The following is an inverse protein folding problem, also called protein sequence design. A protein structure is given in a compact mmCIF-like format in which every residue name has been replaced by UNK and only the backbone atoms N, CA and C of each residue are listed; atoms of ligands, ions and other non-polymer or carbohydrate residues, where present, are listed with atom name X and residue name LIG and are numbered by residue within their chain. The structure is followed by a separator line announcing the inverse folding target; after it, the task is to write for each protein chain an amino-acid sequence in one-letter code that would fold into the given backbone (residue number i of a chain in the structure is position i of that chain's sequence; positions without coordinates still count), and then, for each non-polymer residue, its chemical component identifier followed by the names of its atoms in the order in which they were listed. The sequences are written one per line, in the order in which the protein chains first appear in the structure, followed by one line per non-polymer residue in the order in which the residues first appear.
data_IF_424343871849
#
_entry.id   IF_424343871849
#
_cell.length_a   1.000
_cell.length_b   1.000
_cell.length_c   1.000
_cell.angle_alpha   90.00
_cell.angle_beta   90.00
_cell.angle_gamma   90.00
#
_symmetry.space_group_name_H-M   'P 1'
#
loop_
_entity.id
_entity.type
_entity.pdbx_description
1 polymer ?
#
# COMPACT_ATOMS: atom_id res chain seq x y z
N UNK A 1 -15.86 -17.48 7.58
CA UNK A 1 -14.41 -17.67 6.99
C UNK A 1 -13.49 -16.71 7.92
N UNK A 2 -12.20 -17.41 7.95
CA UNK A 2 -11.62 -16.58 9.16
C UNK A 2 -11.01 -14.90 9.03
N UNK A 3 -11.45 -14.45 9.26
CA UNK A 3 -11.30 -12.89 9.22
C UNK A 3 -10.12 -12.77 9.17
N UNK A 4 -8.74 -12.15 8.37
CA UNK A 4 -7.63 -12.24 8.50
C UNK A 4 -7.72 -10.85 8.98
N UNK A 5 -6.50 -10.03 10.51
CA UNK A 5 -6.61 -9.13 10.75
C UNK A 5 -5.89 -7.89 9.44
N UNK A 6 -6.64 -6.44 9.97
CA UNK A 6 -5.91 -5.50 9.02
C UNK A 6 -4.32 -5.40 9.57
N UNK A 7 -4.25 -5.58 10.75
CA UNK A 7 -2.95 -5.43 11.28
C UNK A 7 -2.18 -6.77 11.58
N UNK A 8 -0.82 -6.92 11.59
CA UNK A 8 0.28 -7.80 11.65
C UNK A 8 0.96 -7.55 12.56
N UNK A 9 1.79 -7.51 13.85
CA UNK A 9 2.91 -7.26 14.37
C UNK A 9 3.71 -7.91 13.79
N UNK A 10 5.29 -6.81 14.03
CA UNK A 10 6.28 -7.51 13.79
C UNK A 10 7.02 -8.87 14.40
N UNK A 11 6.54 -9.31 15.55
CA UNK A 11 6.92 -10.80 16.22
C UNK A 11 6.08 -11.76 15.13
N UNK A 12 4.99 -11.42 14.62
CA UNK A 12 3.76 -12.15 14.05
C UNK A 12 4.94 -12.50 12.73
N UNK A 13 5.15 -11.07 11.85
CA UNK A 13 5.83 -11.46 10.73
C UNK A 13 7.05 -11.97 10.56
N UNK A 14 7.78 -11.62 11.26
CA UNK A 14 9.31 -12.47 12.01
C UNK A 14 9.28 -14.09 11.47
N UNK A 15 7.87 -14.09 13.04
CA UNK A 15 7.60 -15.56 12.97
C UNK A 15 7.42 -16.39 11.66
N UNK A 16 6.32 -15.85 10.90
CA UNK A 16 6.09 -16.17 9.50
C UNK A 16 7.44 -16.61 8.76
N UNK A 17 7.83 -15.35 8.84
CA UNK A 17 9.25 -15.53 7.74
C UNK A 17 10.39 -16.46 8.13
N UNK A 18 10.50 -16.48 9.61
CA UNK A 18 11.71 -17.30 10.28
C UNK A 18 10.99 -19.25 9.94
N UNK A 19 9.84 -19.63 9.75
CA UNK A 19 9.15 -20.66 9.90
C UNK A 19 9.25 -21.03 7.93
N UNK A 20 9.72 -20.35 7.17
CA UNK A 20 9.68 -20.45 5.58
C UNK A 20 8.12 -20.28 5.31
N UNK A 21 6.93 -19.36 5.65
CA UNK A 21 5.79 -19.58 4.87
C UNK A 21 5.66 -19.43 3.65
N UNK A 22 5.67 -20.36 2.78
CA UNK A 22 5.60 -19.60 1.45
C UNK A 22 4.59 -18.99 1.06
N UNK A 23 3.52 -19.00 1.99
CA UNK A 23 2.13 -18.05 0.77
C UNK A 23 2.08 -16.52 1.75
N UNK A 24 3.32 -15.93 2.44
CA UNK A 24 3.03 -14.48 2.68
C UNK A 24 4.32 -13.81 1.71
N UNK A 25 3.72 -13.10 1.41
CA UNK A 25 4.33 -11.76 0.60
C UNK A 25 4.47 -10.65 1.49
N UNK A 26 6.01 -10.06 1.40
CA UNK A 26 6.03 -8.89 2.17
C UNK A 26 6.33 -7.50 0.90
N UNK A 27 5.87 -6.21 1.30
CA UNK A 27 5.72 -5.25 -0.01
C UNK A 27 6.13 -4.32 0.85
N UNK A 28 7.23 -3.60 0.15
CA UNK A 28 7.52 -2.18 0.80
C UNK A 28 6.69 -1.04 -0.54
N UNK A 29 5.85 -0.72 0.54
CA UNK A 29 5.22 0.32 -0.88
C UNK A 29 5.76 1.36 0.18
N UNK A 30 7.09 2.23 0.00
CA UNK A 30 7.73 3.67 0.59
C UNK A 30 6.98 4.37 -0.65
N UNK A 31 6.62 5.57 -0.48
CA UNK A 31 6.16 6.68 -1.05
C UNK A 31 6.38 7.79 -0.40
N UNK A 32 7.15 8.61 -1.85
CA UNK A 32 7.22 9.84 -0.68
C UNK A 32 6.70 11.35 -1.32
N UNK A 33 6.18 12.23 -0.72
CA UNK A 33 5.72 13.80 -1.42
C UNK A 33 7.08 14.08 -2.18
N UNK A 34 6.93 14.86 -3.28
CA UNK A 34 8.06 15.37 -4.06
C UNK A 34 9.11 16.38 -3.11
N UNK A 35 8.09 16.90 -2.17
CA UNK A 35 9.20 17.92 -1.49
C UNK A 35 10.16 16.85 -0.26
N UNK A 36 9.95 16.15 0.00
CA UNK A 36 10.56 15.02 0.93
C UNK A 36 12.29 14.89 0.42
N UNK A 37 12.22 14.67 -1.18
CA UNK A 37 13.36 14.32 -1.84
C UNK A 37 14.13 13.26 -1.29
N UNK A 38 13.62 12.06 -1.48
CA UNK A 38 13.71 11.07 -0.98
C UNK A 38 13.33 9.82 -2.35
N UNK A 39 13.89 8.66 -2.24
CA UNK A 39 14.23 7.43 -3.27
C UNK A 39 13.45 5.96 -3.12
N UNK A 40 12.51 6.09 -2.46
CA UNK A 40 11.91 5.09 -2.29
C UNK A 40 12.67 3.80 -2.12
N UNK A 41 12.76 3.49 -3.97
CA UNK A 41 13.71 2.36 -4.71
C UNK A 41 14.57 2.17 -4.20
N UNK A 42 15.76 3.16 -4.36
CA UNK A 42 17.12 3.02 -3.64
C UNK A 42 17.01 2.39 -2.63
N UNK A 43 15.77 3.41 -1.15
CA UNK A 43 15.91 2.89 -0.23
C UNK A 43 16.04 1.29 0.33
N UNK A 44 14.95 1.49 -0.69
CA UNK A 44 14.89 -0.49 -0.83
C UNK A 44 16.00 -1.34 -0.76
N UNK A 45 16.11 -0.91 -1.96
CA UNK A 45 17.78 -1.74 -2.63
C UNK A 45 18.80 -1.82 -1.54
N UNK A 46 18.51 -0.42 -0.68
CA UNK A 46 19.94 -0.18 0.61
C UNK A 46 19.80 -1.22 1.74
N UNK A 47 18.09 -0.89 2.10
CA UNK A 47 17.66 -1.97 3.22
C UNK A 47 16.70 -2.40 2.91
N UNK A 48 16.01 -3.93 3.25
CA UNK A 48 14.42 -4.01 3.44
C UNK A 48 14.25 -5.20 4.35
N UNK A 49 13.30 -5.93 4.56
CA UNK A 49 12.55 -6.81 5.30
C UNK A 49 12.85 -8.04 4.57
N UNK A 50 14.20 -8.78 4.89
CA UNK A 50 13.93 -10.23 3.91
C UNK A 50 12.80 -11.29 3.30
N UNK A 51 13.33 -11.65 1.81
CA UNK A 51 12.00 -12.10 0.79
C UNK A 51 11.06 -10.80 0.71
N UNK A 52 10.98 -9.84 1.12
CA UNK A 52 10.26 -8.02 0.82
C UNK A 52 10.05 -7.77 -1.09
N UNK A 53 9.71 -7.77 -1.40
CA UNK A 53 9.58 -7.27 -3.23
C UNK A 53 9.29 -5.56 -2.79
N UNK A 54 9.60 -4.50 -3.82
CA UNK A 54 9.07 -3.31 -3.78
C UNK A 54 7.83 -3.21 -4.63
N UNK A 55 7.01 -2.51 -4.06
CA UNK A 55 5.66 -2.15 -4.75
C UNK A 55 5.46 -0.89 -5.17
N UNK A 56 6.16 -0.51 -6.04
CA UNK A 56 6.04 0.83 -6.97
C UNK A 56 3.93 1.38 -7.21
N UNK A 57 3.85 2.34 -6.38
CA UNK A 57 2.49 2.61 -6.41
C UNK A 57 2.64 3.29 -7.83
N UNK A 58 3.33 3.97 -8.10
CA UNK A 58 3.56 5.62 -9.51
C UNK A 58 3.43 4.39 -10.27
N UNK A 59 4.02 3.11 -10.45
CA UNK A 59 3.86 2.03 -11.58
C UNK A 59 2.44 1.28 -11.47
N UNK A 60 2.02 1.25 -10.31
CA UNK A 60 0.42 0.66 -9.65
C UNK A 60 -0.49 1.61 -9.85
N UNK A 61 -0.88 2.12 -10.83
CA UNK A 61 -1.68 3.14 -10.90
C UNK A 61 -2.03 3.52 -12.45
N UNK A 62 -3.53 4.17 -12.72
CA UNK A 62 -3.71 4.75 -13.91
C UNK A 62 -2.63 5.59 -14.75
N UNK A 63 -2.19 5.29 -15.73
CA UNK A 63 -1.21 6.19 -16.48
C UNK A 63 -1.97 7.02 -17.19
N UNK A 64 -2.84 6.47 -17.50
CA UNK A 64 -3.90 7.85 -18.62
C UNK A 64 -4.51 8.61 -18.05
N UNK A 65 -5.00 9.02 -16.34
CA UNK A 65 -5.66 9.69 -15.47
C UNK A 65 -4.62 11.38 -15.73
N UNK A 66 -5.13 11.93 -16.01
CA UNK A 66 -4.66 13.60 -15.61
C UNK A 66 -4.22 13.79 -14.23
N UNK A 67 -5.36 12.65 -13.12
CA UNK A 67 -5.34 13.09 -11.61
C UNK A 67 -4.21 11.68 -11.26
N UNK A 68 -3.61 12.07 -9.82
CA UNK A 68 -2.52 11.42 -9.40
C UNK A 68 -2.95 10.37 -8.46
N UNK A 69 -2.35 9.03 -8.43
CA UNK A 69 -2.50 7.63 -7.92
C UNK A 69 -3.81 7.32 -8.53
N UNK A 70 -4.28 6.81 -9.07
CA UNK A 70 -5.63 7.00 -9.78
C UNK A 70 -5.53 5.24 -10.15
N UNK A 71 -6.77 4.59 -9.28
CA UNK A 71 -6.59 3.12 -9.72
C UNK A 71 -6.52 2.82 -11.17
N UNK A 72 -5.68 1.05 -11.27
CA UNK A 72 -5.38 1.16 -12.48
C UNK A 72 -6.51 0.46 -13.13
N UNK A 73 -6.75 -0.25 -13.96
CA UNK A 73 -7.78 -1.66 -14.15
C UNK A 73 -7.49 -2.58 -13.87
N UNK A 74 -8.34 -3.38 -12.93
CA UNK A 74 -8.33 -4.75 -12.57
C UNK A 74 -7.06 -5.27 -13.35
N UNK A 75 -7.23 -5.43 -14.19
CA UNK A 75 -6.25 -6.42 -15.37
C UNK A 75 -4.90 -6.23 -14.97
N UNK A 76 -4.84 -4.61 -15.33
CA UNK A 76 -2.74 -3.90 -14.97
C UNK A 76 -2.81 -4.21 -13.73
N UNK A 77 -3.83 -4.55 -12.46
CA UNK A 77 -3.75 -4.55 -11.04
C UNK A 77 -3.03 -6.07 -11.50
N UNK A 78 -3.92 -6.93 -11.81
CA UNK A 78 -4.00 -8.30 -11.77
C UNK A 78 -2.22 -8.92 -12.39
N UNK A 79 -2.05 -8.23 -13.43
CA UNK A 79 -0.70 -8.74 -13.91
C UNK A 79 0.61 -7.66 -13.05
N UNK A 80 0.33 -6.87 -12.83
CA UNK A 80 0.66 -5.95 -11.59
C UNK A 80 1.42 -6.64 -10.49
N UNK A 81 0.78 -7.29 -9.66
CA UNK A 81 0.33 -7.70 -8.32
C UNK A 81 1.27 -9.71 -8.93
N UNK A 82 0.95 -9.74 -9.76
CA UNK A 82 1.30 -11.52 -10.74
C UNK A 82 2.69 -11.59 -10.35
N UNK A 83 3.14 -10.65 -11.25
CA UNK A 83 4.78 -10.24 -11.44
C UNK A 83 5.48 -10.18 -10.10
N UNK A 84 4.73 -9.61 -8.86
CA UNK A 84 4.98 -9.87 -7.73
C UNK A 84 4.83 -11.35 -6.94
N UNK A 85 4.70 -12.56 -7.63
CA UNK A 85 4.21 -13.78 -6.95
C UNK A 85 2.84 -13.81 -6.18
N UNK A 86 2.19 -13.21 -6.52
CA UNK A 86 0.56 -12.71 -5.41
C UNK A 86 -0.12 -13.53 -5.94
N UNK A 87 -1.05 -14.58 -5.70
CA UNK A 87 -2.17 -15.09 -5.91
C UNK A 87 -3.50 -14.65 -4.97
N UNK A 88 -3.97 -15.42 -5.34
CA UNK A 88 -5.31 -14.94 -4.49
C UNK A 88 -5.58 -15.50 -3.26
N UNK A 89 -5.11 -16.92 -3.06
CA UNK A 89 -4.19 -17.50 -1.77
C UNK A 89 -3.30 -17.27 -0.93
N UNK A 90 -2.29 -15.47 -1.21
CA UNK A 90 -1.39 -15.54 -0.77
C UNK A 90 -2.11 -14.44 0.65
N UNK A 91 -1.18 -14.49 1.95
CA UNK A 91 -1.57 -13.16 2.70
C UNK A 91 -0.09 -12.17 2.19
N UNK A 92 -0.84 -11.35 1.74
CA UNK A 92 -0.23 -9.91 1.34
C UNK A 92 0.63 -8.96 2.99
N UNK A 93 1.95 -8.95 3.40
CA UNK A 93 2.02 -7.73 4.55
C UNK A 93 2.33 -6.95 4.00
N UNK A 94 2.06 -5.43 4.24
CA UNK A 94 2.25 -4.13 3.62
C UNK A 94 2.95 -3.46 4.55
N UNK A 95 4.20 -2.88 4.59
CA UNK A 95 4.94 -1.40 5.36
C UNK A 95 4.98 -0.68 4.61
N UNK A 96 5.78 0.40 5.20
CA UNK A 96 6.71 1.40 4.35
C UNK A 96 7.61 1.79 5.28
N UNK A 97 8.62 3.18 5.04
CA UNK A 97 9.50 3.49 5.81
C UNK A 97 9.41 4.63 6.41
N UNK A 98 8.26 5.22 6.41
CA UNK A 98 7.89 6.59 6.83
C UNK A 98 7.72 6.57 8.33
N UNK A 99 9.14 6.48 9.07
CA UNK A 99 9.79 7.02 9.95
C UNK A 99 8.80 8.10 11.30
N UNK A 100 8.39 8.99 10.42
CA UNK A 100 7.91 10.42 11.00
C UNK A 100 6.30 10.11 11.38
N UNK A 101 5.90 9.32 10.43
CA UNK A 101 4.40 8.93 10.56
C UNK A 101 3.98 7.53 11.02
N UNK A 102 5.48 6.56 11.09
CA UNK A 102 5.05 5.35 11.50
C UNK A 102 4.97 4.42 10.41
N UNK A 103 3.34 4.77 9.39
CA UNK A 103 3.16 4.20 8.11
C UNK A 103 2.73 5.77 7.30
N UNK A 104 2.63 5.78 6.05
CA UNK A 104 2.13 6.60 5.25
C UNK A 104 1.37 5.97 3.95
N UNK A 105 2.51 5.44 3.33
CA UNK A 105 1.56 5.20 1.88
C UNK A 105 1.43 3.09 2.05
N UNK A 106 1.99 2.61 3.13
CA UNK A 106 1.10 1.73 2.80
C UNK A 106 -0.22 1.01 3.03
N UNK A 107 -1.07 1.73 3.83
CA UNK A 107 -2.49 2.15 3.72
C UNK A 107 -3.14 2.22 2.45
N UNK A 108 -2.04 2.83 2.04
CA UNK A 108 -2.89 2.50 0.47
C UNK A 108 -2.83 1.51 -0.35
N UNK A 109 -2.04 0.92 -0.34
CA UNK A 109 -1.57 -0.43 -1.14
C UNK A 109 -2.65 -1.65 -0.30
N UNK A 110 -2.64 -1.86 0.93
CA UNK A 110 -3.42 -2.18 1.35
C UNK A 110 -5.22 -1.96 1.30
N UNK A 111 -5.58 -0.51 1.03
CA UNK A 111 -6.97 -0.37 0.60
C UNK A 111 -6.78 -0.73 -0.94
N UNK A 112 -6.12 -0.79 -1.71
CA UNK A 112 -5.83 -1.30 -3.00
C UNK A 112 -6.13 -2.65 -3.55
N UNK A 113 -5.51 -3.44 -3.11
CA UNK A 113 -6.20 -4.70 -2.88
C UNK A 113 -7.43 -5.06 -1.99
N UNK A 114 -8.09 -4.72 -1.09
CA UNK A 114 -9.18 -4.75 -0.77
C UNK A 114 -10.39 -4.53 -1.85
N UNK A 115 -9.98 -3.13 -2.47
CA UNK A 115 -11.02 -2.77 -3.77
C UNK A 115 -10.73 -3.87 -4.77
N UNK A 116 -9.54 -4.38 -5.23
CA UNK A 116 -9.49 -5.56 -6.09
C UNK A 116 -9.70 -7.03 -5.57
N UNK A 117 -11.00 -7.11 -4.30
CA UNK A 117 -11.08 -8.30 -4.32
C UNK A 117 -10.41 -8.95 -3.40
N UNK A 118 -9.33 -8.44 -2.42
CA UNK A 118 -8.08 -9.56 -1.41
C UNK A 118 -8.08 -8.84 -0.10
N UNK A 119 -8.93 -10.03 0.72
CA UNK A 119 -9.22 -9.50 2.19
C UNK A 119 -7.78 -10.43 2.49
N UNK A 120 -6.83 -11.18 2.21
CA UNK A 120 -5.57 -11.82 2.52
C UNK A 120 -4.35 -10.61 2.73
N UNK A 121 -4.91 -9.46 3.48
CA UNK A 121 -3.94 -8.32 3.30
C UNK A 121 -3.89 -7.62 4.43
N UNK A 122 -2.76 -7.24 5.26
CA UNK A 122 -2.32 -6.89 6.58
C UNK A 122 -1.36 -5.86 6.14
N UNK A 123 -1.18 -4.52 6.91
CA UNK A 123 -0.12 -3.48 7.27
C UNK A 123 0.47 -4.68 8.65
N UNK A 124 1.95 -3.87 8.33
CA UNK A 124 2.64 -4.30 9.43
C UNK A 124 2.67 -2.88 10.28
N UNK A 125 2.13 -3.30 11.98
CA UNK A 125 1.72 -2.35 12.54
C UNK A 125 3.21 -1.90 13.16
N UNK A 126 3.47 -0.67 12.90
CA UNK A 126 4.79 0.06 13.38
C UNK A 126 5.35 0.22 11.96
N UNK A 127 5.44 -0.41 10.86
CA UNK A 127 6.02 -0.49 9.65
C UNK A 127 7.58 -1.03 9.60
N UNK A 128 8.48 -0.27 8.77
CA UNK A 128 9.96 -0.73 8.98
C UNK A 128 10.73 0.01 9.96
N UNK A 129 10.03 0.90 10.46
CA UNK A 129 11.08 1.47 11.88
C UNK A 129 10.67 0.41 12.83
N UNK A 130 9.66 0.11 13.39
CA UNK A 130 9.34 -1.02 14.60
C UNK A 130 10.13 -2.21 14.30
N UNK A 131 9.99 -3.00 12.80
CA UNK A 131 10.94 -3.94 12.80
C UNK A 131 12.60 -3.77 12.66
N UNK A 132 13.36 -2.76 12.59
CA UNK A 132 14.11 -2.09 12.95
C UNK A 132 14.30 -2.16 14.58
N UNK A 133 13.79 -1.41 14.77
CA UNK A 133 14.13 -0.96 16.58
C UNK A 133 13.53 -2.61 17.34
N UNK A 134 13.01 -3.43 16.88
CA UNK A 134 12.62 -4.65 17.30
C UNK A 134 13.75 -5.57 17.25
N UNK A 135 14.94 -5.47 16.63
CA UNK A 135 15.68 -5.78 16.12
C UNK A 135 15.74 -6.92 15.08
N UNK A 136 15.12 -6.90 14.42
CA UNK A 136 14.82 -8.12 13.39
C UNK A 136 15.31 -7.73 12.02
N UNK A 137 15.65 -9.40 11.62
CA UNK A 137 17.03 -9.25 10.50
C UNK A 137 16.54 -8.05 9.65
N UNK A 138 17.32 -7.59 8.80
CA UNK A 138 17.22 -6.53 7.43
C UNK A 138 18.02 -7.41 6.46
N UNK A 139 17.67 -6.92 4.71
CA UNK A 139 19.05 -7.59 3.93
C UNK A 139 18.67 -6.52 3.07
N UNK A 140 20.19 -6.61 1.81
CA UNK A 140 19.91 -6.24 0.69
C UNK A 140 19.80 -7.24 -0.58
N UNK A 141 19.53 -8.16 -0.07
CA UNK A 141 19.69 -9.65 -1.12
C UNK A 141 18.03 -9.82 -1.92
N UNK A 142 18.04 -8.88 -3.33
CA UNK A 142 16.65 -9.20 -3.96
C UNK A 142 16.31 -10.54 -3.85
N UNK A 143 14.76 -10.67 -3.90
CA UNK A 143 14.27 -11.93 -3.92
C UNK A 143 13.13 -11.64 -5.29
N UNK A 144 13.25 -12.51 -6.26
CA UNK A 144 12.31 -12.68 -6.98
C UNK A 144 11.37 -14.16 -6.73
N UNK A 145 9.85 -13.66 -6.69
CA UNK A 145 9.01 -14.84 -7.14
C UNK A 145 8.55 -15.08 -8.27
N UNK A 146 8.68 -16.55 -8.53
CA UNK A 146 7.66 -16.74 -10.09
C UNK A 146 6.31 -16.12 -10.31
N UNK A 147 6.35 -16.14 -11.40
CA UNK A 147 5.00 -14.80 -12.05
C UNK A 147 3.81 -16.13 -10.98
N UNK A 148 2.38 -15.33 -10.48
CA UNK A 148 1.26 -16.18 -9.91
C UNK A 148 0.17 -15.31 -10.49
N UNK A 149 -0.94 -16.51 -10.92
CA UNK A 149 -2.15 -15.82 -11.80
C UNK A 149 -2.75 -15.24 -10.11
N UNK A 150 -3.15 -13.90 -10.73
CA UNK A 150 -4.11 -13.45 -9.44
C UNK A 150 -5.10 -13.13 -10.12
N UNK A 151 -6.52 -13.24 -9.77
CA UNK A 151 -7.71 -12.98 -10.36
C UNK A 151 -8.51 -11.64 -9.48
N UNK A 152 -8.91 -9.97 -10.18
CA UNK A 152 -9.22 -9.43 -9.24
C UNK A 152 -11.07 -9.17 -9.06
N UNK A 153 -11.06 -8.82 -8.05
CA UNK A 153 -13.22 -9.15 -7.63
C UNK A 153 -12.88 -7.14 -7.64
N UNK A 154 -13.32 -6.78 -8.50
CA UNK A 154 -13.52 -4.93 -8.59
C UNK A 154 -14.72 -5.04 -7.55
N UNK A 155 -14.63 -4.08 -6.40
CA UNK A 155 -15.62 -3.84 -5.65
C UNK A 155 -16.01 -2.08 -5.43
N UNK A 156 -16.73 -1.76 -6.48
CA UNK A 156 -16.67 -0.47 -6.67
C UNK A 156 -17.48 0.67 -5.51
N UNK A 157 -18.20 -0.20 -4.47
CA UNK A 157 -18.57 0.13 -3.49
C UNK A 157 -17.71 0.56 -2.11
N UNK A 158 -16.36 0.25 -2.80
CA UNK A 158 -15.31 0.59 -1.46
C UNK A 158 -14.38 2.07 -2.21
N UNK A 159 -14.92 2.81 -3.24
CA UNK A 159 -14.80 4.22 -3.73
C UNK A 159 -15.72 4.79 -4.25
N UNK A 160 -15.29 5.93 -4.24
CA UNK A 160 -16.37 7.15 -4.55
C UNK A 160 -15.80 8.13 -5.68
N UNK A 161 -16.78 8.39 -6.49
CA UNK A 161 -16.40 9.31 -8.00
C UNK A 161 -16.84 10.14 -7.35
N UNK A 162 -16.18 11.79 -8.68
CA UNK A 162 -16.61 12.72 -8.06
C UNK A 162 -18.03 13.25 -7.96
N UNK A 163 -19.03 12.55 -9.29
CA UNK A 163 -20.12 12.35 -8.91
C UNK A 163 -20.98 12.40 -7.93
N UNK A 164 -20.55 11.40 -7.03
CA UNK A 164 -21.00 10.77 -5.93
C UNK A 164 -20.81 11.82 -4.75
N UNK A 165 -19.67 12.88 -5.07
CA UNK A 165 -18.99 13.92 -4.05
C UNK A 165 -20.14 14.56 -4.14
N UNK A 166 -19.78 15.11 -5.26
CA UNK A 166 -21.20 16.28 -5.68
C UNK A 166 -22.39 16.51 -5.16
N UNK A 167 -23.20 14.97 -5.35
CA UNK A 167 -24.32 14.66 -5.12
C UNK A 167 -24.51 14.35 -3.42
N UNK A 168 -23.33 14.41 -2.74
CA UNK A 168 -23.40 14.51 -1.38
C UNK A 168 -23.63 15.48 -0.62
N UNK A 169 -23.26 16.69 -1.55
CA UNK A 169 -23.32 17.91 -0.90
C UNK A 169 -24.87 18.52 -0.70
N UNK A 170 -25.52 17.38 -1.09
CA UNK A 170 -26.95 18.39 -1.19
C UNK A 170 -27.66 16.97 -0.60
N UNK A 171 -27.72 15.39 -0.49
CA UNK A 171 -28.15 14.79 -0.15
C UNK A 171 -27.85 14.20 1.35
N UNK A 172 -26.61 14.80 1.54
CA UNK A 172 -25.91 13.88 3.40
C UNK A 172 -25.98 12.55 3.40
N UNK A 173 -25.88 11.89 2.42
CA UNK A 173 -25.92 10.34 2.08
C UNK A 173 -24.77 9.59 3.45
N UNK A 174 -23.52 10.64 3.04
CA UNK A 174 -22.29 10.00 3.84
C UNK A 174 -21.50 11.25 4.58
N UNK A 175 -21.05 10.94 5.48
CA UNK A 175 -19.82 11.90 6.05
C UNK A 175 -18.62 12.06 5.20
N UNK A 176 -18.67 13.40 4.60
CA UNK A 176 -17.01 13.13 4.00
C UNK A 176 -15.80 13.82 5.20
N UNK A 177 -14.71 12.46 5.41
CA UNK A 177 -13.37 13.13 5.96
C UNK A 177 -12.52 13.53 5.22
N UNK A 178 -11.66 14.48 5.25
CA UNK A 178 -10.28 14.93 4.62
C UNK A 178 -8.82 13.91 5.67
N UNK A 179 -8.14 13.77 5.24
CA UNK A 179 -7.37 13.03 5.45
C UNK A 179 -5.93 14.29 5.95
N UNK A 180 -6.13 15.17 4.86
CA UNK A 180 -4.94 16.19 4.85
C UNK A 180 -4.27 17.22 6.14
N UNK A 181 -3.56 17.47 6.68
CA UNK A 181 -3.03 18.46 7.70
C UNK A 181 -3.82 19.56 7.44
N UNK A 182 -4.25 20.05 8.49
CA UNK A 182 -5.14 20.96 9.34
C UNK A 182 -5.13 22.12 8.05
N UNK A 183 -3.96 22.79 8.32
CA UNK A 183 -3.66 23.79 7.41
C UNK A 183 -3.92 23.95 6.03
N UNK A 184 -3.65 22.74 5.46
CA UNK A 184 -4.01 23.00 3.42
C UNK A 184 -5.40 22.66 3.54
N UNK A 185 -6.18 21.75 4.70
CA UNK A 185 -7.59 21.68 5.00
C UNK A 185 -8.69 23.19 4.68
N UNK A 186 -7.85 24.10 5.77
CA UNK A 186 -8.31 25.41 5.97
C UNK A 186 -7.78 26.15 4.81
N UNK A 187 -6.74 25.79 3.87
CA UNK A 187 -6.70 26.92 3.15
C UNK A 187 -5.44 27.67 3.29
N UNK A 188 -4.58 27.27 4.64
CA UNK A 188 -3.50 28.31 4.93
C UNK A 188 -2.21 27.90 4.84
N UNK A 189 -1.82 26.79 4.30
CA UNK A 189 -1.06 25.98 3.43
C UNK A 189 -0.71 25.38 2.37
N UNK A 190 -0.08 25.36 1.62
CA UNK A 190 0.26 25.39 -0.01
C UNK A 190 0.16 23.62 -0.03
N UNK A 191 -0.74 23.75 -1.15
CA UNK A 191 -0.70 21.86 -1.54
C UNK A 191 0.66 21.52 -1.70
N UNK A 192 1.61 20.61 -1.70
CA UNK A 192 2.54 19.90 -1.72
C UNK A 192 2.84 19.59 -3.30
N UNK A 193 1.80 19.67 -3.94
CA UNK A 193 1.86 19.53 -5.67
C UNK A 193 0.63 20.29 -6.21
N UNK A 194 1.96 21.11 -7.35
CA UNK A 194 0.90 22.09 -8.06
C UNK A 194 -0.53 21.15 -8.60
N UNK A 195 -1.47 22.37 -8.38
CA UNK A 195 -2.80 21.39 -9.31
C UNK A 195 -2.75 21.39 -10.42
N UNK A 196 -3.05 20.09 -11.09
CA UNK A 196 -2.89 19.91 -13.09
C UNK A 196 -4.32 20.91 -13.26
#
# INVERSE_FOLDING_TARGET
MHKISALISVKQLASAIGQGSKNVRVLDASWYLPSMNRNPKEEFESTHIPGAQFFDIDDCCDKNSSFDHMLPSPREFENYVGRLGISNKTHVVVYDTNATFGIFSAQRVWWTFRVFGHDLVSVLDGGFSRWCSDGQPVTTEKFNYPFEKFEAKFRPHLIKAFPDIENNLKEKNFQLVDARATGRFNGTAPEPRIGN
#
